data_IF_856705814209
#
_entry.id   IF_856705814209
#
_cell.length_a   1.000
_cell.length_b   1.000
_cell.length_c   1.000
_cell.angle_alpha   90.00
_cell.angle_beta   90.00
_cell.angle_gamma   90.00
#
_symmetry.space_group_name_H-M   'P 1'
#
loop_
_entity.id
_entity.type
_entity.pdbx_description
1 polymer ?
#
# COMPACT_ATOMS: atom_id res chain seq x y z
N UNK A 1 17.04 18.68 8.71
CA UNK A 1 15.78 18.19 8.92
C UNK A 1 15.04 19.22 9.82
N UNK A 2 13.86 19.63 9.30
CA UNK A 2 13.04 20.59 9.35
C UNK A 2 12.09 20.24 10.99
N UNK A 3 12.28 21.33 12.02
CA UNK A 3 11.74 20.90 13.21
C UNK A 3 10.22 21.25 12.93
N UNK A 4 9.10 20.24 13.31
CA UNK A 4 7.84 20.63 13.16
C UNK A 4 7.17 20.46 14.60
N UNK A 5 6.70 22.21 14.41
CA UNK A 5 6.23 22.18 15.72
C UNK A 5 4.91 21.83 16.25
N UNK A 6 4.71 20.80 17.27
CA UNK A 6 3.74 19.97 17.56
C UNK A 6 2.90 20.29 18.43
N UNK A 7 1.31 20.76 18.45
CA UNK A 7 0.71 21.42 19.00
C UNK A 7 -0.50 20.64 19.92
N UNK A 8 -1.04 20.63 21.15
CA UNK A 8 -1.54 19.95 21.72
C UNK A 8 -3.07 20.27 21.03
N UNK A 9 -3.89 19.09 21.35
CA UNK A 9 -5.48 19.30 20.38
C UNK A 9 -5.94 20.25 21.88
N UNK A 10 -6.29 20.27 22.58
CA UNK A 10 -6.98 21.46 23.17
C UNK A 10 -6.30 22.98 22.86
N UNK A 11 -5.37 22.98 22.54
CA UNK A 11 -4.69 24.38 21.73
C UNK A 11 -4.91 24.40 20.99
N UNK A 12 -5.84 23.66 19.53
CA UNK A 12 -6.09 23.78 18.01
C UNK A 12 -7.74 24.08 18.53
N UNK A 13 -8.23 23.31 19.07
CA UNK A 13 -9.42 23.55 20.11
C UNK A 13 -10.26 24.90 19.83
N UNK A 14 -8.71 25.70 21.03
CA UNK A 14 -8.94 26.83 21.57
C UNK A 14 -8.86 28.02 20.51
N UNK A 15 -7.73 27.60 19.54
CA UNK A 15 -7.88 28.34 18.21
C UNK A 15 -8.71 28.67 17.54
N UNK A 16 -9.34 27.19 17.27
CA UNK A 16 -10.58 27.24 16.09
C UNK A 16 -12.22 27.90 16.78
N UNK A 17 -11.97 27.96 18.11
CA UNK A 17 -13.24 28.19 18.55
C UNK A 17 -13.02 30.08 18.87
N UNK A 18 -11.77 30.67 18.68
CA UNK A 18 -11.08 31.99 18.63
C UNK A 18 -11.74 32.57 17.03
N UNK A 19 -11.61 31.69 16.13
CA UNK A 19 -11.75 32.26 14.64
C UNK A 19 -13.18 31.86 14.70
N UNK A 20 -14.01 30.54 14.79
CA UNK A 20 -15.30 30.71 15.01
C UNK A 20 -15.94 31.65 15.89
N UNK A 21 -15.44 32.64 16.61
CA UNK A 21 -16.49 33.68 17.13
C UNK A 21 -15.77 34.78 16.31
N UNK A 22 -15.68 34.76 15.17
CA UNK A 22 -15.26 35.87 13.88
C UNK A 22 -14.65 37.37 14.75
N UNK A 23 -14.26 37.21 15.96
CA UNK A 23 -13.86 38.84 16.43
C UNK A 23 -12.25 39.24 15.69
N UNK A 24 -12.08 37.84 15.20
CA UNK A 24 -10.25 38.19 14.80
C UNK A 24 -10.27 37.77 13.07
N UNK A 25 -9.36 38.12 12.15
CA UNK A 25 -8.96 37.50 11.32
C UNK A 25 -8.49 36.42 11.69
N UNK A 26 -8.05 35.29 10.58
CA UNK A 26 -7.51 34.40 10.91
C UNK A 26 -6.01 34.24 10.48
N UNK A 27 -5.41 35.60 9.93
CA UNK A 27 -4.06 36.05 9.67
C UNK A 27 -3.79 36.85 10.60
N UNK A 28 -4.59 37.59 11.87
CA UNK A 28 -4.07 38.38 12.79
C UNK A 28 -4.12 37.21 14.18
N UNK A 29 -4.47 36.23 13.95
CA UNK A 29 -4.40 34.92 15.17
C UNK A 29 -3.31 34.24 15.05
N UNK A 30 -3.02 33.89 13.56
CA UNK A 30 -1.48 33.59 13.27
C UNK A 30 -0.35 34.49 13.71
N UNK A 31 -0.23 35.43 13.75
CA UNK A 31 0.67 36.28 14.14
C UNK A 31 0.14 36.50 15.79
N UNK A 32 -0.53 36.63 16.13
CA UNK A 32 -0.55 36.63 17.69
C UNK A 32 -0.35 35.47 18.78
N UNK A 33 -0.32 34.39 17.85
CA UNK A 33 -0.03 33.08 18.49
C UNK A 33 1.37 32.59 17.90
N UNK A 34 1.91 33.32 17.20
CA UNK A 34 3.44 33.18 16.41
C UNK A 34 3.74 31.21 15.56
N UNK A 35 2.28 31.30 15.04
CA UNK A 35 1.58 30.05 14.52
C UNK A 35 1.73 30.14 12.89
N UNK A 36 2.59 29.06 11.72
CA UNK A 36 2.77 29.17 11.03
C UNK A 36 2.02 29.80 9.88
N UNK A 37 1.73 30.65 8.94
CA UNK A 37 0.41 30.65 8.27
C UNK A 37 0.22 30.39 7.53
N UNK A 38 -1.50 29.54 7.53
CA UNK A 38 -2.33 28.89 6.72
C UNK A 38 -2.24 27.43 7.43
N UNK A 39 -1.54 27.44 8.66
CA UNK A 39 -1.62 26.33 9.38
C UNK A 39 -2.64 26.27 10.25
N UNK A 40 -3.87 27.08 10.43
CA UNK A 40 -5.44 27.01 11.25
C UNK A 40 -5.86 26.61 9.86
N UNK A 41 -6.20 27.29 8.64
CA UNK A 41 -6.88 26.51 7.64
C UNK A 41 -6.79 25.33 7.77
N UNK A 42 -5.55 24.84 7.60
CA UNK A 42 -5.28 23.23 7.52
C UNK A 42 -5.73 22.74 8.51
N UNK A 43 -5.92 23.15 10.16
CA UNK A 43 -6.95 22.62 10.84
C UNK A 43 -7.88 22.38 10.73
N UNK A 44 -8.41 23.33 9.97
CA UNK A 44 -10.15 23.75 9.94
C UNK A 44 -10.63 22.68 8.83
N UNK A 45 -9.47 22.74 7.90
CA UNK A 45 -10.09 21.47 6.93
C UNK A 45 -10.00 20.21 7.47
N UNK A 46 -9.11 19.65 8.27
CA UNK A 46 -8.54 18.32 8.57
C UNK A 46 -9.77 18.07 10.03
N UNK A 47 -9.75 19.05 10.81
CA UNK A 47 -10.76 19.27 12.16
C UNK A 47 -12.02 19.50 12.02
N UNK A 48 -13.00 19.37 12.38
CA UNK A 48 -14.42 19.36 12.92
C UNK A 48 -14.79 19.68 13.94
N UNK A 49 -15.17 20.47 14.57
CA UNK A 49 -15.53 21.39 15.82
C UNK A 49 -17.27 20.11 15.79
N UNK A 50 -17.06 19.12 17.20
CA UNK A 50 -18.94 18.42 16.84
C UNK A 50 -18.71 18.07 18.39
N UNK A 51 -19.98 18.70 19.06
CA UNK A 51 -19.83 18.96 20.20
C UNK A 51 -18.79 19.34 21.30
N UNK A 52 -18.07 20.19 20.64
CA UNK A 52 -17.10 20.81 21.97
C UNK A 52 -15.90 20.60 22.14
N UNK A 53 -15.34 19.16 20.82
CA UNK A 53 -14.43 18.23 20.59
C UNK A 53 -13.65 18.44 18.72
N UNK A 54 -13.04 18.69 19.09
CA UNK A 54 -12.23 18.05 18.01
C UNK A 54 -12.10 16.78 17.29
N UNK A 55 -12.96 16.62 16.75
CA UNK A 55 -13.16 14.96 15.91
C UNK A 55 -12.76 15.42 14.25
N UNK A 56 -11.33 13.84 13.79
CA UNK A 56 -10.86 14.28 12.38
C UNK A 56 -12.09 14.32 11.66
N UNK A 57 -11.99 15.01 10.58
CA UNK A 57 -13.30 15.37 9.71
C UNK A 57 -13.30 13.80 8.83
N UNK A 58 -14.31 12.90 8.97
CA UNK A 58 -14.92 11.73 8.33
C UNK A 58 -14.44 11.38 7.03
N UNK A 59 -14.49 12.31 6.40
CA UNK A 59 -14.20 12.56 4.98
C UNK A 59 -12.45 11.73 4.65
N UNK A 60 -11.81 12.25 5.63
CA UNK A 60 -10.38 11.20 5.59
C UNK A 60 -10.24 10.32 6.18
N UNK A 61 -11.02 9.75 7.43
CA UNK A 61 -10.89 8.33 7.75
C UNK A 61 -11.28 7.66 6.61
N UNK A 62 -12.80 7.79 6.08
CA UNK A 62 -13.44 7.26 4.44
C UNK A 62 -12.34 7.21 3.63
N UNK A 63 -11.85 8.07 3.52
CA UNK A 63 -10.82 7.65 2.18
C UNK A 63 -9.04 7.35 2.53
N UNK A 64 -9.10 7.17 4.02
CA UNK A 64 -7.74 6.58 4.64
C UNK A 64 -8.39 4.82 4.07
N UNK A 65 -9.39 4.70 4.63
CA UNK A 65 -10.41 3.31 4.38
C UNK A 65 -10.24 2.72 3.25
N UNK A 66 -11.09 3.58 2.41
CA UNK A 66 -11.10 3.54 1.18
C UNK A 66 -10.18 3.30 0.27
N UNK A 67 -8.93 3.39 0.65
CA UNK A 67 -7.40 3.36 0.37
C UNK A 67 -7.23 2.36 0.54
N UNK A 68 -7.06 1.35 1.66
CA UNK A 68 -7.11 0.27 2.14
C UNK A 68 -7.94 -0.73 1.79
N UNK A 69 -9.27 -1.07 1.48
CA UNK A 69 -10.21 -1.26 1.10
C UNK A 69 -9.58 -2.03 -1.09
N UNK A 70 -9.03 -0.27 -1.21
CA UNK A 70 -8.87 -1.03 -2.79
C UNK A 70 -7.13 -1.85 -2.68
N UNK A 71 -6.64 -1.51 -2.01
CA UNK A 71 -5.17 -2.01 -1.51
C UNK A 71 -5.55 -3.58 -1.87
N UNK A 72 -6.44 -4.14 -0.89
CA UNK A 72 -6.90 -5.48 -0.80
C UNK A 72 -7.77 -6.19 -1.94
N UNK A 73 -8.62 -5.27 -2.48
CA UNK A 73 -9.42 -5.58 -3.79
C UNK A 73 -8.33 -6.04 -4.92
N UNK A 74 -7.03 -5.00 -4.88
CA UNK A 74 -6.27 -5.40 -5.32
C UNK A 74 -5.42 -6.41 -5.77
N UNK A 75 -4.97 -6.69 -4.32
CA UNK A 75 -4.24 -8.44 -3.86
C UNK A 75 -5.21 -9.68 -4.17
N UNK A 76 -6.51 -9.49 -3.95
CA UNK A 76 -7.44 -10.09 -3.72
C UNK A 76 -7.53 -10.56 -5.56
N UNK A 77 -7.21 -9.81 -5.97
CA UNK A 77 -7.26 -10.01 -8.01
C UNK A 77 -6.14 -10.59 -8.41
N UNK A 78 -4.96 -10.15 -7.93
CA UNK A 78 -3.61 -10.61 -8.58
C UNK A 78 -3.83 -12.12 -8.25
N UNK A 79 -4.23 -12.70 -6.35
CA UNK A 79 -4.03 -13.82 -6.16
C UNK A 79 -5.27 -15.21 -6.93
N UNK A 80 -6.27 -14.53 -6.85
CA UNK A 80 -6.89 -14.98 -8.07
C UNK A 80 -6.73 -15.20 -9.46
N UNK A 81 -5.88 -14.69 -10.47
CA UNK A 81 -5.44 -14.46 -11.48
C UNK A 81 -4.07 -15.50 -11.26
N UNK A 82 -3.34 -15.33 -10.33
CA UNK A 82 -2.05 -15.84 -10.11
C UNK A 82 -2.89 -17.99 -10.70
N UNK A 83 -3.73 -17.67 -9.78
CA UNK A 83 -4.56 -19.03 -9.31
C UNK A 83 -5.05 -19.80 -10.71
N UNK A 84 -5.35 -18.61 -11.31
CA UNK A 84 -6.31 -18.66 -12.72
C UNK A 84 -4.68 -19.40 -13.98
N UNK A 85 -4.54 -18.58 -13.57
CA UNK A 85 -3.19 -19.10 -14.76
C UNK A 85 -2.50 -20.39 -13.98
N UNK A 86 -2.06 -20.67 -13.40
CA UNK A 86 -1.59 -21.94 -12.92
C UNK A 86 -2.21 -23.15 -13.04
N UNK A 87 -3.86 -23.07 -12.74
CA UNK A 87 -5.02 -23.96 -13.12
C UNK A 87 -5.05 -23.91 -15.29
N UNK A 88 -4.61 -22.90 -15.67
CA UNK A 88 -4.40 -22.84 -17.27
C UNK A 88 -3.08 -23.95 -16.76
N UNK A 89 -2.10 -23.68 -16.66
CA UNK A 89 -0.75 -24.41 -16.82
C UNK A 89 -0.93 -25.84 -16.60
N UNK A 90 -1.60 -26.18 -15.65
CA UNK A 90 -1.89 -27.52 -15.26
C UNK A 90 -3.09 -28.24 -15.79
N UNK A 91 -4.03 -27.58 -16.27
CA UNK A 91 -4.97 -28.43 -17.19
C UNK A 91 -4.27 -28.09 -18.72
N UNK A 92 -3.71 -27.66 -18.88
CA UNK A 92 -2.90 -27.85 -20.31
C UNK A 92 -1.68 -28.68 -19.92
N UNK A 93 -2.02 -30.15 -20.50
CA UNK A 93 -0.91 -31.22 -20.23
C UNK A 93 0.52 -31.17 -20.84
N UNK A 94 0.66 -29.85 -21.69
CA UNK A 94 1.66 -29.48 -22.67
C UNK A 94 2.65 -28.63 -21.81
N UNK A 95 3.67 -29.61 -21.72
CA UNK A 95 4.66 -28.52 -21.25
C UNK A 95 5.31 -27.92 -22.42
N UNK A 96 4.71 -26.46 -21.89
CA UNK A 96 5.23 -25.22 -22.77
C UNK A 96 6.53 -24.57 -22.36
N UNK A 97 7.79 -24.76 -22.28
CA UNK A 97 9.08 -24.69 -21.92
C UNK A 97 8.86 -22.62 -21.96
N UNK A 98 8.72 -22.43 -20.70
CA UNK A 98 8.70 -21.36 -20.53
C UNK A 98 10.77 -20.57 -21.05
N UNK A 99 10.36 -19.54 -21.94
CA UNK A 99 11.93 -19.29 -22.47
C UNK A 99 12.83 -18.62 -21.82
N UNK A 100 13.45 -19.26 -20.63
CA UNK A 100 14.74 -19.21 -20.16
C UNK A 100 15.83 -18.87 -20.95
N UNK A 101 16.10 -17.39 -21.35
CA UNK A 101 17.02 -17.02 -21.95
C UNK A 101 18.28 -16.93 -21.56
N UNK A 102 19.10 -17.97 -21.41
CA UNK A 102 20.24 -18.73 -21.05
C UNK A 102 21.56 -17.97 -22.11
N UNK A 103 21.99 -16.85 -21.35
CA UNK A 103 22.87 -15.87 -21.85
C UNK A 103 24.27 -16.91 -22.50
N UNK A 104 24.44 -16.76 -23.69
CA UNK A 104 25.56 -17.89 -24.23
C UNK A 104 26.88 -17.38 -23.63
N UNK A 105 27.22 -18.59 -22.40
CA UNK A 105 28.75 -18.43 -22.31
C UNK A 105 29.48 -19.09 -22.99
N UNK A 106 30.36 -18.16 -22.97
CA UNK A 106 32.04 -18.83 -23.92
C UNK A 106 32.19 -19.81 -23.99
N UNK A 107 31.77 -20.74 -25.00
CA UNK A 107 32.75 -21.88 -25.40
C UNK A 107 33.88 -22.55 -24.17
N UNK A 108 33.06 -24.05 -23.73
CA UNK A 108 34.06 -25.04 -23.65
C UNK A 108 34.56 -25.68 -24.48
N UNK A 109 35.62 -26.11 -25.31
CA UNK A 109 35.54 -27.12 -26.77
C UNK A 109 35.76 -28.30 -25.58
N UNK A 110 34.54 -29.23 -25.88
CA UNK A 110 34.58 -30.91 -25.64
C UNK A 110 33.03 -31.35 -26.24
N UNK A 111 33.33 -32.36 -26.73
CA UNK A 111 32.35 -33.30 -27.61
C UNK A 111 31.87 -34.05 -26.15
N UNK A 112 30.54 -33.61 -25.94
CA UNK A 112 29.67 -34.92 -24.95
C UNK A 112 28.49 -34.72 -25.53
N UNK A 113 27.98 -34.94 -26.05
CA UNK A 113 26.63 -35.41 -27.14
C UNK A 113 26.04 -36.20 -25.77
N UNK A 114 25.43 -35.49 -24.31
CA UNK A 114 24.40 -36.26 -23.91
C UNK A 114 22.85 -36.79 -24.25
N UNK A 115 22.49 -37.89 -24.69
CA UNK A 115 21.68 -38.60 -25.03
C UNK A 115 20.45 -38.64 -24.02
N UNK A 116 19.69 -37.82 -23.38
CA UNK A 116 19.15 -37.48 -22.36
C UNK A 116 17.93 -38.27 -22.83
N UNK A 117 17.76 -39.34 -22.29
CA UNK A 117 16.10 -40.08 -22.45
C UNK A 117 15.31 -39.58 -21.04
N UNK A 118 14.12 -39.11 -21.97
CA UNK A 118 12.54 -39.65 -21.08
C UNK A 118 12.71 -39.29 -19.80
N UNK A 119 11.85 -37.97 -19.71
CA UNK A 119 10.81 -37.21 -18.90
C UNK A 119 10.60 -38.40 -17.29
N UNK A 120 11.15 -38.57 -16.67
CA UNK A 120 10.58 -38.97 -15.76
C UNK A 120 9.90 -38.51 -14.44
N UNK A 121 9.08 -37.75 -15.12
CA UNK A 121 8.04 -37.41 -14.10
C UNK A 121 6.76 -38.67 -13.65
N UNK A 122 7.21 -39.44 -13.02
CA UNK A 122 6.19 -40.41 -12.06
C UNK A 122 7.35 -40.92 -10.90
N UNK A 123 7.39 -39.96 -9.91
CA UNK A 123 7.56 -41.28 -8.30
C UNK A 123 7.63 -40.09 -7.40
N UNK A 124 7.17 -40.30 -6.15
CA UNK A 124 7.01 -39.54 -4.90
C UNK A 124 5.24 -39.61 -5.13
N UNK A 125 4.44 -40.28 -4.16
CA UNK A 125 4.95 -41.06 -2.90
C UNK A 125 3.62 -41.98 -2.69
N UNK A 126 4.49 -43.33 -2.51
CA UNK A 126 3.81 -44.26 -0.96
C UNK A 126 4.38 -43.90 -0.10
N UNK A 127 3.29 -42.96 0.84
CA UNK A 127 3.06 -43.04 2.12
C UNK A 127 2.70 -44.19 2.56
N UNK A 128 3.77 -44.98 3.81
CA UNK A 128 2.89 -46.52 4.67
C UNK A 128 1.85 -46.27 5.09
N UNK A 129 0.98 -47.17 5.46
CA UNK A 129 0.13 -47.89 6.40
C UNK A 129 -0.02 -49.22 6.38
N UNK A 130 0.58 -49.71 7.88
CA UNK A 130 1.16 -50.71 8.64
C UNK A 130 -0.12 -51.96 7.84
#
# INVERSE_FOLDING_TARGET
MGNYKKYSDEFKQEVLAMVATGERTVSQVERDLDITPGLIYKWQQRYRMVDEKLQPSAERSEQAELRGLKRELEIMRQERDILKKAIRVFSRGKCEPLPVYCSPSPRLSGTAFVRGTGCSCQRILRLGAA
#
